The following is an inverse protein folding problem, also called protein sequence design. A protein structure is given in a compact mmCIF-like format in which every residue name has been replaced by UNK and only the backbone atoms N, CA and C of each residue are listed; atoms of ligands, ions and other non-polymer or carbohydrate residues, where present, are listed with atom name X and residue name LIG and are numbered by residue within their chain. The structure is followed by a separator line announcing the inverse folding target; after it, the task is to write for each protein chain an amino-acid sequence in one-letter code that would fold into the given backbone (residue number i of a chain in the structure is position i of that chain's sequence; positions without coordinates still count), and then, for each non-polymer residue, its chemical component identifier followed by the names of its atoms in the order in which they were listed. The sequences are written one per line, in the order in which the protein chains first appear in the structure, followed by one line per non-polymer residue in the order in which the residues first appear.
data_IF_073258845695
#
_entry.id   IF_073258845695
#
_cell.length_a   1.000
_cell.length_b   1.000
_cell.length_c   1.000
_cell.angle_alpha   90.00
_cell.angle_beta   90.00
_cell.angle_gamma   90.00
#
_symmetry.space_group_name_H-M   'P 1'
#
loop_
_entity.id
_entity.type
_entity.pdbx_description
1 polymer ?
#
# COMPACT_ATOMS: atom_id res chain seq x y z
N UNK A 1 15.44 -9.59 -20.18
CA UNK A 1 16.28 -8.42 -19.45
C UNK A 1 16.85 -9.34 -18.01
N UNK A 2 17.85 -9.73 -18.35
CA UNK A 2 18.90 -10.57 -17.10
C UNK A 2 19.20 -9.89 -15.92
N UNK A 3 18.82 -9.71 -14.88
CA UNK A 3 19.67 -9.05 -13.83
C UNK A 3 19.40 -10.12 -12.59
N UNK A 4 20.80 -11.01 -12.86
CA UNK A 4 22.01 -10.74 -11.11
C UNK A 4 21.31 -11.33 -9.84
N UNK A 5 20.39 -12.41 -10.69
CA UNK A 5 20.06 -13.19 -9.18
C UNK A 5 19.40 -14.57 -9.35
N UNK A 6 19.37 -15.55 -9.38
CA UNK A 6 18.77 -16.82 -9.51
C UNK A 6 17.20 -16.86 -8.67
N UNK A 7 17.02 -15.67 -7.96
CA UNK A 7 15.83 -15.25 -7.41
C UNK A 7 14.84 -15.41 -8.72
N UNK A 8 13.80 -15.77 -9.10
CA UNK A 8 12.16 -15.60 -9.81
C UNK A 8 11.80 -14.92 -8.54
N UNK A 9 11.36 -13.48 -8.42
CA UNK A 9 10.65 -13.16 -7.73
C UNK A 9 9.31 -13.24 -8.17
N UNK A 10 7.97 -13.38 -7.82
CA UNK A 10 6.58 -13.82 -8.23
C UNK A 10 6.83 -12.59 -9.19
N UNK A 11 5.84 -12.04 -10.13
CA UNK A 11 5.85 -10.79 -10.85
C UNK A 11 4.81 -9.78 -10.08
N UNK A 12 4.41 -10.27 -8.97
CA UNK A 12 3.06 -9.71 -8.24
C UNK A 12 5.05 -8.70 -6.98
N UNK A 13 5.70 -8.90 -6.91
CA UNK A 13 6.78 -8.60 -6.07
C UNK A 13 6.85 -7.56 -6.62
N UNK A 14 7.42 -7.20 -7.89
CA UNK A 14 7.59 -5.63 -8.11
C UNK A 14 6.17 -4.89 -7.92
N UNK A 15 4.79 -4.99 -8.16
CA UNK A 15 3.90 -4.47 -8.43
C UNK A 15 3.40 -4.49 -7.21
N UNK A 16 3.57 -4.72 -6.12
CA UNK A 16 3.57 -5.13 -4.33
C UNK A 16 4.25 -4.02 -4.00
N UNK A 17 5.64 -4.24 -4.16
CA UNK A 17 6.27 -2.70 -3.92
C UNK A 17 5.83 -1.35 -3.99
N UNK A 18 5.56 -1.53 -5.62
CA UNK A 18 5.23 -0.32 -6.30
C UNK A 18 4.33 0.16 -5.70
N UNK A 19 2.88 -0.35 -5.86
CA UNK A 19 1.74 -0.01 -4.71
C UNK A 19 1.60 0.46 -3.41
N UNK A 20 2.38 -0.05 -2.55
CA UNK A 20 2.39 0.23 -1.22
C UNK A 20 3.47 1.28 -1.21
N UNK A 21 4.46 1.57 -1.98
CA UNK A 21 5.53 2.94 -1.92
C UNK A 21 4.65 3.96 -1.95
N UNK A 22 3.43 3.75 -3.58
CA UNK A 22 2.34 4.81 -4.07
C UNK A 22 1.37 5.14 -2.19
N UNK A 23 1.20 3.94 -1.59
CA UNK A 23 0.06 4.36 -0.66
C UNK A 23 1.20 5.31 0.55
N UNK A 24 2.24 4.88 1.26
CA UNK A 24 3.02 5.51 1.58
C UNK A 24 3.48 7.03 1.30
N UNK A 25 4.01 6.98 0.08
CA UNK A 25 3.69 8.23 -0.68
C UNK A 25 2.80 9.00 -0.21
N UNK A 26 1.26 8.82 -0.72
CA UNK A 26 0.03 9.38 -0.26
C UNK A 26 0.13 9.91 0.70
N UNK A 27 -0.14 8.89 1.66
CA UNK A 27 -0.23 9.37 3.06
C UNK A 27 0.75 10.29 3.28
N UNK A 28 2.05 10.38 3.36
CA UNK A 28 3.08 11.38 3.64
C UNK A 28 2.70 12.80 3.26
N UNK A 29 2.15 12.75 1.74
CA UNK A 29 1.57 13.86 1.12
C UNK A 29 0.33 14.65 1.54
N UNK A 30 -0.39 13.87 2.12
CA UNK A 30 -1.49 14.08 2.91
C UNK A 30 -1.28 15.14 3.94
N UNK A 31 0.03 13.90 4.94
CA UNK A 31 0.38 14.40 6.19
C UNK A 31 1.13 16.06 5.86
N UNK A 32 1.70 16.32 4.94
CA UNK A 32 2.81 17.44 4.92
C UNK A 32 1.89 18.35 4.26
N UNK A 33 0.45 18.41 3.56
CA UNK A 33 0.06 18.90 2.88
C UNK A 33 -1.21 19.97 4.33
N UNK A 34 -1.57 18.93 5.39
CA UNK A 34 -2.12 19.36 6.37
C UNK A 34 -1.95 19.94 7.15
N UNK A 35 -0.16 19.15 7.67
CA UNK A 35 0.46 20.06 8.67
C UNK A 35 0.28 21.95 8.13
N UNK A 36 1.30 21.70 6.97
CA UNK A 36 1.56 23.06 6.59
C UNK A 36 0.11 23.91 6.26
N UNK A 37 -1.12 23.30 6.38
CA UNK A 37 -2.21 24.23 6.55
C UNK A 37 -2.54 24.11 8.62
N UNK A 38 -1.56 24.29 8.78
CA UNK A 38 -1.54 24.23 10.70
C UNK A 38 -2.96 23.13 10.90
N UNK A 39 -3.31 22.31 10.26
CA UNK A 39 -4.23 21.04 10.88
C UNK A 39 -3.29 20.36 12.02
N UNK A 40 -4.24 20.40 13.13
CA UNK A 40 -3.89 19.84 14.52
C UNK A 40 -3.60 18.10 14.21
N UNK A 41 -4.82 17.81 13.12
CA UNK A 41 -5.03 16.60 12.90
C UNK A 41 -4.59 15.74 11.56
N UNK A 42 -3.29 16.53 11.11
CA UNK A 42 -2.57 15.94 10.61
C UNK A 42 -1.97 14.03 10.11
N UNK A 43 -1.44 13.98 11.22
CA UNK A 43 -1.26 12.61 11.49
C UNK A 43 -2.66 11.94 11.64
N UNK A 44 -3.95 12.36 11.87
CA UNK A 44 -5.00 11.66 11.72
C UNK A 44 -5.35 11.54 10.35
N UNK A 45 -4.85 12.28 9.32
CA UNK A 45 -5.20 12.33 8.17
C UNK A 45 -4.38 11.22 7.06
N UNK A 46 -3.12 11.31 7.56
CA UNK A 46 -2.28 10.50 7.35
C UNK A 46 -2.51 8.88 7.55
N UNK A 47 -2.94 8.61 8.53
CA UNK A 47 -3.22 7.06 9.06
C UNK A 47 -4.73 6.97 8.32
N UNK A 48 -5.82 7.65 8.64
CA UNK A 48 -6.28 7.37 7.91
C UNK A 48 -6.75 7.36 6.33
N UNK A 49 -6.34 8.41 5.96
CA UNK A 49 -5.65 7.68 4.14
C UNK A 49 -5.34 5.83 4.31
N UNK A 50 -4.39 5.52 4.94
CA UNK A 50 -3.39 4.16 4.99
C UNK A 50 -5.01 3.31 5.54
N UNK A 51 -5.25 3.54 6.41
CA UNK A 51 -6.64 2.59 6.77
C UNK A 51 -7.69 2.34 5.38
N UNK A 52 -7.81 3.48 4.79
CA UNK A 52 -8.81 3.25 3.77
C UNK A 52 -8.25 2.53 2.36
N UNK A 53 -7.28 2.78 2.88
CA UNK A 53 -6.42 2.27 1.81
C UNK A 53 -6.28 0.44 1.48
N UNK A 54 -5.89 0.37 2.86
CA UNK A 54 -5.60 -0.89 3.12
C UNK A 54 -6.40 -2.21 3.31
N UNK A 55 -7.55 -1.45 4.57
CA UNK A 55 -8.38 -2.39 5.23
C UNK A 55 -9.30 -2.92 3.94
N UNK A 56 -9.48 -2.66 3.39
CA UNK A 56 -10.80 -3.79 2.25
C UNK A 56 -9.88 -4.56 1.28
N UNK A 57 -8.55 -3.99 1.28
CA UNK A 57 -7.62 -4.87 0.18
C UNK A 57 -7.63 -6.19 1.60
N UNK A 58 -7.11 -5.91 2.60
CA UNK A 58 -7.40 -7.24 3.91
C UNK A 58 -8.44 -8.04 4.23
N UNK A 59 -9.86 -7.13 4.08
CA UNK A 59 -10.86 -7.86 3.88
C UNK A 59 -10.77 -8.58 2.75
N UNK A 60 -10.98 -8.29 1.32
CA UNK A 60 -10.64 -9.57 0.48
C UNK A 60 -9.37 -10.59 0.43
N UNK A 61 -8.28 -10.26 0.80
CA UNK A 61 -7.56 -11.27 1.32
C UNK A 61 -8.19 -12.09 2.28
N UNK A 62 -8.38 -11.85 3.07
CA UNK A 62 -9.37 -12.30 4.11
C UNK A 62 -10.54 -13.37 4.08
N UNK A 63 -11.43 -12.75 2.58
CA UNK A 63 -12.55 -13.14 2.30
C UNK A 63 -11.88 -14.77 1.52
N UNK A 64 -11.19 -14.62 0.68
CA UNK A 64 -10.29 -15.30 -0.07
C UNK A 64 -9.48 -16.30 0.36
N UNK A 65 -8.87 -16.17 1.62
CA UNK A 65 -7.74 -16.65 1.86
C UNK A 65 -7.56 -18.77 1.33
N UNK A 66 -8.64 -19.10 1.66
CA UNK A 66 -9.00 -20.39 1.53
C UNK A 66 -9.45 -20.89 -0.25
N UNK A 67 -9.18 -19.85 -1.19
CA UNK A 67 -9.30 -20.19 -2.52
C UNK A 67 -8.46 -20.53 -2.73
N UNK A 68 -7.35 -21.56 -3.38
CA UNK A 68 -6.77 -21.75 -4.44
C UNK A 68 -6.23 -20.74 -5.37
N UNK A 69 -5.25 -20.39 -5.99
CA UNK A 69 -4.74 -19.63 -7.07
C UNK A 69 -5.69 -19.72 -7.98
N UNK A 70 -6.41 -18.27 -8.47
CA UNK A 70 -7.48 -18.02 -9.03
C UNK A 70 -6.68 -18.74 -10.78
N UNK A 71 -7.70 -19.30 -11.82
CA UNK A 71 -7.53 -20.43 -12.66
C UNK A 71 -7.04 -19.14 -14.07
#
# INVERSE_FOLDING_TARGET
MTLLSGVSLPWSLPLTVAVYGILVAAAAWIYRDARARGNRYAVVWAVATLVFAIVPVLAYLYLHRDAGPAP
#
